data_IF_053699580640
#
_entry.id   IF_053699580640
#
_cell.length_a   1.000
_cell.length_b   1.000
_cell.length_c   1.000
_cell.angle_alpha   90.00
_cell.angle_beta   90.00
_cell.angle_gamma   90.00
#
_symmetry.space_group_name_H-M   'P 1'
#
loop_
_entity.id
_entity.type
_entity.pdbx_description
1 polymer ?
#
# COMPACT_ATOMS: atom_id res chain seq x y z
N UNK A 1 -13.77 4.50 14.50
CA UNK A 1 -13.97 5.25 13.04
C UNK A 1 -14.04 4.03 12.20
N UNK A 2 -14.50 3.50 11.15
CA UNK A 2 -14.50 3.15 10.30
C UNK A 2 -13.60 2.68 9.33
N UNK A 3 -12.80 1.23 9.70
CA UNK A 3 -11.37 1.54 8.56
C UNK A 3 -11.43 1.26 6.71
N UNK A 4 -11.05 2.50 6.27
CA UNK A 4 -10.94 2.63 5.32
C UNK A 4 -10.95 1.48 4.24
N UNK A 5 -11.26 0.95 3.51
CA UNK A 5 -10.77 0.00 2.29
C UNK A 5 -10.91 0.36 0.59
N UNK A 6 -9.76 0.00 0.38
CA UNK A 6 -9.72 0.32 -1.14
C UNK A 6 -8.90 -0.65 -1.50
N UNK A 7 -9.92 -1.08 -2.99
CA UNK A 7 -9.32 -2.97 -3.31
C UNK A 7 -9.08 -2.22 -4.86
N UNK A 8 -7.79 -2.69 -5.10
CA UNK A 8 -7.87 -2.40 -6.63
C UNK A 8 -6.27 -3.21 -7.53
N UNK A 9 -6.76 -3.41 -8.30
CA UNK A 9 -5.00 -4.39 -9.09
C UNK A 9 -3.94 -3.39 -9.82
N UNK A 10 -2.63 -3.67 -9.73
CA UNK A 10 -1.38 -3.49 -10.55
C UNK A 10 -1.36 -4.34 -11.13
N UNK A 11 -0.72 -3.76 -12.65
CA UNK A 11 0.67 -5.18 -13.00
C UNK A 11 2.00 -4.61 -13.09
N UNK A 12 2.31 -5.81 -12.63
CA UNK A 12 3.86 -5.23 -12.17
C UNK A 12 4.47 -6.73 -12.98
N UNK A 13 5.57 -6.48 -13.36
CA UNK A 13 6.08 -7.89 -14.56
C UNK A 13 5.31 -8.31 -15.69
N UNK A 14 3.98 -8.03 -15.88
CA UNK A 14 3.09 -8.70 -16.64
C UNK A 14 1.92 -9.60 -16.01
N UNK A 15 2.34 -9.35 -14.77
CA UNK A 15 1.31 -10.19 -13.87
C UNK A 15 0.01 -9.21 -13.05
N UNK A 16 -0.72 -9.15 -13.02
CA UNK A 16 -2.10 -8.24 -12.54
C UNK A 16 -2.01 -8.91 -11.26
N UNK A 17 -1.16 -8.15 -10.27
CA UNK A 17 -1.65 -8.61 -8.60
C UNK A 17 -2.61 -7.88 -8.12
N UNK A 18 -3.52 -8.54 -7.18
CA UNK A 18 -4.50 -7.69 -6.38
C UNK A 18 -4.03 -7.10 -5.07
N UNK A 19 -4.31 -6.26 -4.93
CA UNK A 19 -4.11 -5.25 -3.75
C UNK A 19 -5.19 -4.74 -2.46
N UNK A 20 -5.12 -5.05 -1.78
CA UNK A 20 -6.03 -4.17 -0.78
C UNK A 20 -5.41 -3.38 0.43
N UNK A 21 -5.40 -2.62 0.63
CA UNK A 21 -4.85 -0.97 1.22
C UNK A 21 -5.83 -1.09 2.16
N UNK A 22 -5.89 -0.99 3.59
CA UNK A 22 -6.52 -0.97 4.14
C UNK A 22 -6.31 0.30 5.40
N UNK A 23 -6.70 1.59 5.49
CA UNK A 23 -6.56 2.89 5.67
C UNK A 23 -7.07 2.63 7.69
N UNK A 24 -5.97 2.89 8.83
CA UNK A 24 -6.40 2.71 9.86
C UNK A 24 -5.56 3.56 10.62
N UNK A 25 -7.29 4.35 10.64
CA UNK A 25 -7.12 6.01 11.38
C UNK A 25 -7.15 5.67 13.13
N UNK A 26 -5.66 6.06 13.57
CA UNK A 26 -5.27 5.73 15.35
C UNK A 26 -5.61 7.41 15.76
N UNK A 27 -4.93 7.58 17.01
CA UNK A 27 -5.48 8.73 17.66
C UNK A 27 -4.45 9.97 17.49
N UNK A 28 -3.38 9.69 16.61
CA UNK A 28 -2.47 10.23 16.32
C UNK A 28 -1.78 10.47 14.89
N UNK A 29 -2.47 9.54 14.51
CA UNK A 29 -1.79 9.18 12.77
C UNK A 29 -2.84 8.16 11.88
N UNK A 30 -2.78 8.22 10.82
CA UNK A 30 -3.39 7.12 9.46
C UNK A 30 -2.12 6.01 9.39
N UNK A 31 -2.46 5.18 9.53
CA UNK A 31 -1.62 3.80 8.73
C UNK A 31 -2.81 2.85 7.51
N UNK A 32 -1.35 2.75 6.57
CA UNK A 32 -1.78 2.25 5.46
C UNK A 32 -1.47 0.63 5.56
N UNK A 33 -2.20 -0.54 5.69
CA UNK A 33 -1.78 -1.74 5.76
C UNK A 33 -2.27 -2.28 4.47
N UNK A 34 -1.29 -2.89 3.64
CA UNK A 34 -1.41 -3.75 2.47
C UNK A 34 -1.12 -4.39 2.87
N UNK A 35 -2.25 -5.26 1.89
CA UNK A 35 -2.65 -7.05 1.88
C UNK A 35 -2.82 -7.50 0.06
N UNK A 36 -1.42 -8.01 0.10
CA UNK A 36 -1.51 -8.66 -1.35
C UNK A 36 -1.71 -10.74 -1.45
N UNK A 37 -2.06 -11.14 -1.84
CA UNK A 37 -2.49 -12.83 -2.32
C UNK A 37 -1.33 -13.05 -1.96
N UNK A 38 -1.19 -14.09 -1.30
CA UNK A 38 0.37 -15.01 -0.96
C UNK A 38 1.77 -14.28 -1.05
N UNK A 39 1.63 -12.58 -0.15
CA UNK A 39 2.43 -12.53 0.36
C UNK A 39 2.44 -11.77 1.81
N UNK A 40 2.69 -11.86 2.71
CA UNK A 40 2.82 -11.33 4.23
C UNK A 40 2.20 -10.03 4.23
N UNK A 41 1.18 -9.77 5.13
CA UNK A 41 0.56 -7.92 5.23
C UNK A 41 1.61 -6.95 5.35
N UNK A 42 1.59 -5.54 5.07
CA UNK A 42 3.21 -5.19 5.30
C UNK A 42 2.55 -3.37 5.37
N UNK A 43 3.03 -2.54 6.46
CA UNK A 43 2.85 -1.12 5.84
C UNK A 43 3.43 -0.57 5.11
N UNK A 44 2.81 0.25 4.57
CA UNK A 44 3.18 1.26 3.63
C UNK A 44 2.77 2.90 4.80
N UNK A 45 4.12 4.10 4.18
CA UNK A 45 4.01 5.30 4.58
C UNK A 45 4.42 6.66 2.80
N UNK A 46 3.94 7.75 3.73
CA UNK A 46 4.52 8.43 2.57
C UNK A 46 5.86 8.63 3.19
N UNK A 47 7.27 8.86 3.16
CA UNK A 47 8.36 9.44 3.38
C UNK A 47 8.64 10.75 3.44
N UNK A 48 9.80 11.29 4.05
CA UNK A 48 9.68 12.99 3.56
C UNK A 48 9.90 13.72 2.14
N UNK A 49 10.85 12.27 1.62
CA UNK A 49 10.64 12.19 0.06
C UNK A 49 9.37 12.62 -0.85
N UNK A 50 8.22 12.57 0.05
CA UNK A 50 7.06 12.13 -0.67
C UNK A 50 7.06 10.40 -1.72
N UNK A 51 7.52 9.41 -1.60
CA UNK A 51 7.61 8.68 -1.37
C UNK A 51 7.21 7.69 -0.99
N UNK A 52 6.29 6.99 -1.24
CA UNK A 52 5.98 5.51 -0.68
C UNK A 52 6.60 4.32 -0.51
N UNK A 53 7.17 4.31 0.79
CA UNK A 53 7.84 3.20 1.51
C UNK A 53 7.11 2.38 1.96
N UNK A 54 7.86 0.86 2.70
CA UNK A 54 7.41 0.25 3.64
C UNK A 54 8.63 0.25 4.53
N UNK A 55 7.92 -0.04 5.72
CA UNK A 55 8.75 -0.02 7.38
C UNK A 55 9.26 -1.51 7.70
N UNK A 56 8.75 -2.51 6.92
CA UNK A 56 9.21 -3.76 7.14
C UNK A 56 10.28 -4.15 6.08
N UNK A 57 11.35 -5.40 6.47
CA UNK A 57 11.81 -6.35 5.92
C UNK A 57 10.81 -6.85 4.77
N UNK A 58 9.97 -6.58 3.85
CA UNK A 58 9.49 -7.13 3.28
C UNK A 58 10.14 -7.95 2.00
N UNK A 59 9.37 -9.41 1.52
CA UNK A 59 10.45 -9.55 0.24
C UNK A 59 9.26 -9.12 -0.96
N UNK A 60 8.61 -7.66 -0.97
CA UNK A 60 8.14 -7.29 -2.30
C UNK A 60 9.36 -6.06 -2.37
N UNK A 61 9.24 -5.90 -3.81
CA UNK A 61 9.79 -5.03 -4.46
C UNK A 61 9.50 -3.61 -4.04
N UNK A 62 10.64 -2.89 -4.00
CA UNK A 62 10.66 -1.26 -4.30
C UNK A 62 9.63 -0.65 -4.98
N UNK A 63 9.59 -1.36 -6.55
CA UNK A 63 9.11 -0.54 -7.32
C UNK A 63 8.00 -0.95 -7.63
N UNK A 64 7.57 -2.17 -6.71
CA UNK A 64 5.94 -2.64 -6.91
C UNK A 64 5.21 -2.04 -5.43
N UNK A 65 5.87 -1.51 -4.78
CA UNK A 65 5.79 -0.90 -3.08
C UNK A 65 5.23 0.76 -3.92
N UNK A 66 6.02 1.87 -4.67
CA UNK A 66 6.27 2.80 -5.35
C UNK A 66 4.65 2.53 -6.47
N UNK A 67 4.62 1.41 -6.94
CA UNK A 67 3.31 1.33 -8.45
C UNK A 67 1.99 0.93 -7.85
N UNK A 68 2.05 0.89 -5.85
CA UNK A 68 1.03 0.72 -5.20
C UNK A 68 0.53 1.82 -4.58
N UNK A 69 1.26 2.60 -4.50
CA UNK A 69 1.39 3.90 -3.33
C UNK A 69 0.79 4.94 -4.72
N UNK A 70 1.33 5.19 -5.37
CA UNK A 70 0.86 6.40 -6.84
C UNK A 70 -0.65 5.47 -7.32
N UNK A 71 -1.03 4.23 -7.54
CA UNK A 71 -1.91 3.90 -7.85
C UNK A 71 -2.99 4.18 -6.72
N UNK A 72 -2.71 4.14 -5.48
CA UNK A 72 -3.53 4.45 -4.59
C UNK A 72 -3.96 5.91 -4.23
N UNK A 73 -2.91 6.53 -4.37
CA UNK A 73 -3.07 8.21 -4.27
C UNK A 73 -3.76 8.97 -5.00
N UNK A 74 -3.75 7.74 -6.55
CA UNK A 74 -4.90 8.48 -7.99
C UNK A 74 -6.01 8.11 -7.34
N UNK A 75 -5.88 7.00 -6.67
CA UNK A 75 -8.06 6.54 -6.71
C UNK A 75 -8.35 7.58 -5.64
N UNK A 76 -8.00 8.50 -4.27
CA UNK A 76 -7.65 8.95 -3.78
C UNK A 76 -8.51 10.35 -4.41
N UNK A 77 -9.51 11.12 -3.93
CA UNK A 77 -10.76 11.71 -4.30
C UNK A 77 -9.79 13.33 -4.06
#
# INVERSE_FOLDING_TARGET
MADLKTEFSVEFEGETIPVIITEVENEDDSIFMVEIPDQEKFEIFLSEDDMWVTNDEVTVDEDLIFLIGDKFESLQP
#
